data_IF_790459621849
#
_entry.id   IF_790459621849
#
_cell.length_a   1.000
_cell.length_b   1.000
_cell.length_c   1.000
_cell.angle_alpha   90.00
_cell.angle_beta   90.00
_cell.angle_gamma   90.00
#
_symmetry.space_group_name_H-M   'P 1'
#
loop_
_entity.id
_entity.type
_entity.pdbx_description
1 polymer ?
#
# COMPACT_ATOMS: atom_id res chain seq x y z
N UNK A 1 -17.46 11.11 -51.64
CA UNK A 1 -17.62 11.61 -50.25
C UNK A 1 -16.28 11.06 -49.40
N UNK A 2 -15.38 11.21 -49.58
CA UNK A 2 -13.90 10.23 -48.86
C UNK A 2 -14.15 10.44 -47.25
N UNK A 3 -14.64 9.24 -46.16
CA UNK A 3 -14.84 9.31 -44.99
C UNK A 3 -13.07 9.41 -44.82
N UNK A 4 -12.48 10.49 -44.50
CA UNK A 4 -11.21 10.63 -43.74
C UNK A 4 -10.95 9.37 -42.56
N UNK A 5 -10.49 8.11 -43.28
CA UNK A 5 -9.75 7.83 -42.18
C UNK A 5 -8.68 7.88 -41.53
N UNK A 6 -9.05 9.25 -40.50
CA UNK A 6 -8.33 9.63 -39.29
C UNK A 6 -8.02 8.59 -38.20
N UNK A 7 -6.53 8.22 -38.83
CA UNK A 7 -5.82 7.17 -38.02
C UNK A 7 -6.32 7.85 -36.55
N UNK A 8 -6.48 6.75 -35.07
CA UNK A 8 -6.49 7.54 -33.83
C UNK A 8 -5.06 7.95 -33.47
N UNK A 9 -5.17 8.89 -32.69
CA UNK A 9 -4.54 9.76 -32.39
C UNK A 9 -3.62 9.40 -30.85
N UNK A 10 -2.58 9.18 -31.32
CA UNK A 10 -1.84 8.36 -30.47
C UNK A 10 -0.84 9.21 -29.30
N UNK A 11 -0.98 8.73 -28.05
CA UNK A 11 -0.63 9.81 -27.15
C UNK A 11 0.63 9.00 -26.04
N UNK A 12 1.79 9.05 -26.53
CA UNK A 12 2.79 8.00 -25.79
C UNK A 12 3.21 9.13 -24.36
N UNK A 13 3.25 7.88 -23.39
CA UNK A 13 3.64 8.79 -21.68
C UNK A 13 4.15 7.45 -21.15
N UNK A 14 5.33 8.14 -20.11
CA UNK A 14 5.95 7.29 -19.38
C UNK A 14 5.04 6.37 -18.84
N UNK A 15 5.55 5.37 -18.68
CA UNK A 15 4.60 4.39 -17.83
C UNK A 15 4.27 4.40 -16.33
N UNK A 16 3.05 4.83 -16.07
CA UNK A 16 2.72 5.57 -14.76
C UNK A 16 3.19 4.57 -13.79
N UNK A 17 3.08 5.03 -12.55
CA UNK A 17 3.59 4.39 -11.12
C UNK A 17 1.96 4.48 -10.53
N UNK A 18 1.26 3.33 -9.61
CA UNK A 18 0.37 3.40 -8.97
C UNK A 18 0.89 3.72 -7.36
N UNK A 19 -0.13 4.75 -7.03
CA UNK A 19 0.67 4.80 -5.39
C UNK A 19 -0.46 4.62 -4.57
N UNK A 20 -1.26 3.43 -4.63
CA UNK A 20 -2.42 2.95 -3.83
C UNK A 20 -3.18 1.64 -3.99
N UNK A 21 -2.29 0.47 -4.19
CA UNK A 21 -2.65 -0.87 -4.62
C UNK A 21 -2.82 -1.86 -3.73
N UNK A 22 -4.09 -2.63 -3.81
CA UNK A 22 -4.33 -3.71 -3.22
C UNK A 22 -4.84 -4.57 -3.85
N UNK A 23 -3.45 -5.49 -3.54
CA UNK A 23 -3.24 -7.00 -4.93
C UNK A 23 -4.04 -8.27 -3.93
N UNK A 24 -4.29 -8.10 -2.78
CA UNK A 24 -4.58 -9.07 -1.80
C UNK A 24 -3.83 -10.18 -1.24
N UNK A 25 -3.93 -11.20 -1.30
CA UNK A 25 -3.12 -12.36 -1.49
C UNK A 25 -3.75 -13.93 -2.32
N UNK A 26 -3.00 -14.67 -2.26
CA UNK A 26 -3.30 -15.96 -3.22
C UNK A 26 -3.67 -15.88 -4.71
N UNK A 27 -5.08 -16.87 -4.93
CA UNK A 27 -5.74 -16.39 -5.83
C UNK A 27 -6.10 -15.33 -6.29
N UNK A 28 -6.59 -14.36 -5.27
CA UNK A 28 -7.44 -12.87 -5.64
C UNK A 28 -5.90 -12.09 -6.42
N UNK A 29 -5.16 -12.30 -5.88
CA UNK A 29 -3.97 -11.58 -6.36
C UNK A 29 -3.50 -12.16 -7.98
N UNK A 30 -3.17 -13.20 -8.04
CA UNK A 30 -2.87 -13.91 -9.20
C UNK A 30 -4.16 -13.82 -10.09
N UNK A 31 -4.94 -13.12 -9.77
CA UNK A 31 -6.19 -12.93 -10.99
C UNK A 31 -5.69 -11.21 -10.94
N UNK A 32 -5.97 -10.20 -10.44
CA UNK A 32 -5.56 -9.03 -10.43
C UNK A 32 -4.35 -8.12 -10.68
N UNK A 33 -3.32 -9.08 -10.67
CA UNK A 33 -1.80 -8.54 -10.69
C UNK A 33 -1.55 -8.32 -12.55
N UNK A 34 -2.40 -9.20 -13.38
CA UNK A 34 -1.58 -9.10 -14.72
C UNK A 34 -2.26 -7.77 -15.33
N UNK A 35 -4.08 -7.32 -14.44
CA UNK A 35 -4.20 -5.73 -15.06
C UNK A 35 -3.50 -5.05 -14.83
N UNK A 36 -2.95 -4.57 -13.65
CA UNK A 36 -2.23 -3.68 -13.00
C UNK A 36 -0.62 -3.42 -13.49
N UNK A 37 0.16 -4.95 -13.44
CA UNK A 37 0.88 -5.42 -14.25
C UNK A 37 1.28 -4.69 -15.89
N UNK A 38 0.71 -4.73 -16.81
CA UNK A 38 0.29 -4.26 -18.19
C UNK A 38 0.31 -2.92 -18.18
N UNK A 39 -0.26 -2.23 -17.17
CA UNK A 39 -0.35 -0.72 -16.76
C UNK A 39 0.21 0.15 -16.18
N UNK A 40 0.68 -0.23 -14.73
CA UNK A 40 1.64 0.08 -14.23
C UNK A 40 2.90 -0.52 -14.25
N UNK A 41 3.96 0.91 -13.74
CA UNK A 41 5.45 0.73 -13.84
C UNK A 41 5.84 -0.53 -12.71
N UNK A 42 5.58 0.67 -11.98
CA UNK A 42 5.28 0.51 -9.98
C UNK A 42 4.65 0.11 -9.18
N UNK A 43 3.92 -0.06 -7.98
CA UNK A 43 3.18 0.34 -7.57
C UNK A 43 3.50 0.19 -6.06
N UNK A 44 2.84 1.25 -4.83
CA UNK A 44 3.10 1.29 -3.61
C UNK A 44 1.70 -0.15 -3.25
N UNK A 45 2.29 -1.21 -2.33
CA UNK A 45 1.03 -2.64 -2.07
C UNK A 45 0.91 -2.20 -0.59
N UNK A 46 -0.46 -2.06 -0.92
CA UNK A 46 -1.02 -2.11 0.55
C UNK A 46 -0.67 -3.42 1.67
N UNK A 47 -0.70 -3.47 3.00
CA UNK A 47 -0.34 -3.81 3.48
C UNK A 47 -1.36 -4.85 4.48
N UNK A 48 -2.50 -4.18 4.29
CA UNK A 48 -3.81 -4.86 5.20
C UNK A 48 -4.18 -6.03 4.36
N UNK A 49 -3.12 -7.18 4.71
CA UNK A 49 -4.17 -8.93 4.62
C UNK A 49 -4.30 -9.23 5.40
N UNK A 50 -4.68 -10.82 5.74
CA UNK A 50 -5.27 -11.54 6.56
C UNK A 50 -4.39 -12.53 7.26
N UNK A 51 -3.15 -12.51 7.98
CA UNK A 51 -2.55 -11.56 8.57
C UNK A 51 -1.99 -10.37 7.98
N UNK A 52 -2.09 -9.52 8.45
CA UNK A 52 -1.77 -8.00 8.02
C UNK A 52 0.48 -7.93 7.82
N UNK A 53 0.89 -7.25 6.85
CA UNK A 53 2.21 -7.21 6.73
C UNK A 53 3.01 -6.28 7.43
N UNK A 54 3.12 -6.60 8.89
CA UNK A 54 3.66 -5.71 10.11
C UNK A 54 5.00 -5.49 10.32
N UNK A 55 5.58 -6.84 9.71
CA UNK A 55 7.54 -6.73 9.90
C UNK A 55 8.03 -7.16 8.36
N UNK A 56 9.55 -6.60 8.39
CA UNK A 56 10.11 -6.64 7.18
C UNK A 56 10.21 -7.91 6.59
N UNK A 57 10.21 -9.40 7.58
CA UNK A 57 10.52 -10.55 6.62
C UNK A 57 8.97 -10.94 6.07
N UNK A 58 7.81 -10.66 6.57
CA UNK A 58 6.49 -10.35 6.07
C UNK A 58 6.38 -9.68 4.40
N UNK A 59 6.96 -8.46 4.31
CA UNK A 59 7.27 -7.59 3.62
C UNK A 59 7.99 -8.51 2.35
N UNK A 60 8.93 -9.08 2.58
CA UNK A 60 10.08 -9.82 1.70
C UNK A 60 9.31 -10.81 1.45
N UNK A 61 8.83 -11.49 2.21
CA UNK A 61 7.75 -12.84 1.49
C UNK A 61 6.69 -12.52 0.84
N UNK A 62 5.95 -11.53 1.19
CA UNK A 62 5.01 -11.10 0.41
C UNK A 62 5.44 -10.54 -1.16
N UNK A 63 6.47 -9.96 -1.21
CA UNK A 63 6.99 -9.25 -2.63
C UNK A 63 7.32 -10.25 -3.40
N UNK A 64 8.05 -11.39 -2.56
CA UNK A 64 8.54 -12.88 -3.68
C UNK A 64 7.13 -13.52 -4.29
N UNK A 65 6.27 -13.65 -3.60
CA UNK A 65 4.82 -13.74 -4.06
C UNK A 65 4.53 -13.28 -5.09
N UNK A 66 4.36 -11.89 -4.99
CA UNK A 66 4.04 -10.85 -6.21
C UNK A 66 4.49 -11.31 -6.85
N UNK A 67 6.18 -11.36 -7.12
CA UNK A 67 7.22 -11.76 -8.10
C UNK A 67 6.78 -13.14 -8.98
N UNK A 68 6.55 -14.07 -7.98
CA UNK A 68 6.34 -15.42 -8.30
C UNK A 68 4.78 -15.54 -9.41
N UNK A 69 3.99 -14.52 -8.85
CA UNK A 69 2.44 -14.64 -9.84
C UNK A 69 2.92 -14.02 -10.82
N UNK A 70 3.45 -12.76 -11.57
CA UNK A 70 3.64 -12.25 -12.40
C UNK A 70 3.95 -13.19 -13.61
N UNK A 71 3.12 -12.69 -14.87
CA UNK A 71 2.65 -13.31 -15.99
C UNK A 71 4.26 -13.70 -16.85
N UNK A 72 4.38 -14.40 -17.15
CA UNK A 72 5.66 -14.35 -18.45
C UNK A 72 6.03 -13.21 -19.36
N UNK A 73 7.11 -12.22 -19.15
CA UNK A 73 6.79 -11.06 -20.32
C UNK A 73 6.58 -9.78 -19.89
N UNK A 74 5.74 -9.64 -18.77
CA UNK A 74 5.52 -8.52 -17.64
C UNK A 74 6.41 -8.28 -16.81
N UNK A 75 6.94 -7.08 -16.77
CA UNK A 75 7.38 -6.58 -15.66
C UNK A 75 6.54 -5.24 -14.54
N UNK A 76 6.99 -5.77 -13.17
CA UNK A 76 6.26 -5.20 -12.35
C UNK A 76 7.33 -4.96 -10.77
N UNK A 77 7.35 -3.58 -10.18
CA UNK A 77 8.14 -3.21 -9.35
C UNK A 77 7.21 -3.48 -7.85
N UNK A 78 6.98 -3.96 -6.86
CA UNK A 78 6.08 -3.47 -5.84
C UNK A 78 6.80 -3.18 -4.71
N UNK A 79 6.25 -1.71 -4.28
CA UNK A 79 7.07 -0.64 -3.52
C UNK A 79 6.49 -1.21 -2.22
N UNK A 80 6.83 -1.94 -1.25
CA UNK A 80 6.07 -2.87 -0.02
C UNK A 80 6.02 -1.47 0.79
N UNK A 81 4.71 -1.74 1.56
CA UNK A 81 4.41 -1.11 2.84
C UNK A 81 4.35 -1.88 4.04
N UNK A 82 4.83 -1.43 5.52
CA UNK A 82 4.36 -2.47 6.62
C UNK A 82 3.02 -1.93 6.94
N UNK A 83 2.13 -2.38 7.80
CA UNK A 83 1.26 -2.30 8.87
C UNK A 83 1.51 -1.73 9.93
N UNK A 84 1.28 -0.66 10.14
CA UNK A 84 1.17 0.35 11.64
C UNK A 84 0.85 -0.12 12.41
N UNK A 85 1.12 -0.90 13.81
CA UNK A 85 0.15 -1.43 14.80
C UNK A 85 0.33 -0.42 15.99
N UNK A 86 -0.39 -0.76 17.00
CA UNK A 86 0.17 -0.10 18.24
C UNK A 86 1.54 -0.98 19.00
N UNK A 87 1.65 -1.75 18.40
CA UNK A 87 2.96 -2.58 19.04
C UNK A 87 4.04 -2.41 18.27
N UNK A 88 3.77 -2.01 16.56
CA UNK A 88 5.20 -1.74 16.00
C UNK A 88 6.44 -0.88 16.63
N UNK A 89 7.41 -1.65 16.67
CA UNK A 89 8.72 -1.05 17.35
C UNK A 89 9.50 -0.24 16.45
N UNK A 90 10.17 0.59 16.91
CA UNK A 90 11.66 1.39 16.44
C UNK A 90 12.45 0.09 15.70
N UNK A 91 13.07 -0.50 16.20
CA UNK A 91 13.45 -1.60 15.64
C UNK A 91 13.21 -2.08 14.06
N UNK A 92 11.71 -2.61 14.59
CA UNK A 92 11.56 -2.77 13.02
C UNK A 92 11.59 -1.59 12.25
N UNK A 93 10.86 -0.15 11.97
CA UNK A 93 11.35 0.82 11.33
C UNK A 93 12.53 0.70 10.82
N UNK A 94 13.45 0.71 11.94
CA UNK A 94 15.09 0.91 11.29
C UNK A 94 15.08 -0.18 10.43
N UNK A 95 14.59 -1.68 10.49
CA UNK A 95 15.19 -2.71 9.64
C UNK A 95 14.42 -2.77 8.46
N UNK A 96 13.16 -2.11 8.57
CA UNK A 96 11.98 -1.79 7.53
C UNK A 96 12.74 -1.14 6.39
N UNK A 97 13.65 -0.05 6.98
CA UNK A 97 14.66 1.06 6.32
C UNK A 97 15.56 0.45 5.42
N UNK A 98 16.19 -0.10 5.84
CA UNK A 98 17.56 -1.33 5.64
C UNK A 98 17.63 -2.35 4.93
N UNK A 99 16.32 -3.13 4.67
CA UNK A 99 16.00 -3.86 3.72
C UNK A 99 15.98 -2.98 2.74
N UNK A 100 15.80 -2.00 2.10
CA UNK A 100 15.81 -1.25 0.79
C UNK A 100 14.24 -1.58 -0.09
N UNK A 101 13.39 -2.53 0.60
CA UNK A 101 12.47 -3.11 0.10
C UNK A 101 10.86 -2.13 0.54
N UNK A 102 11.15 -1.51 1.62
CA UNK A 102 10.34 -1.06 2.15
C UNK A 102 10.46 0.13 1.91
N UNK A 103 9.22 1.13 1.76
CA UNK A 103 8.95 2.31 1.21
C UNK A 103 8.29 3.28 1.68
N UNK A 104 6.96 2.56 2.87
CA UNK A 104 6.19 3.62 3.87
C UNK A 104 6.11 2.69 4.76
N UNK A 105 5.47 3.38 5.47
CA UNK A 105 4.75 2.40 6.17
C UNK A 105 2.87 2.92 6.79
N UNK A 106 1.90 2.50 6.60
CA UNK A 106 0.68 2.63 6.62
C UNK A 106 0.13 2.77 7.50
N UNK A 107 -0.62 3.98 8.41
CA UNK A 107 -1.70 3.97 9.02
C UNK A 107 -2.94 3.70 8.39
N UNK A 108 -3.48 3.01 9.42
CA UNK A 108 -5.16 2.12 9.00
C UNK A 108 -5.64 2.68 11.01
N UNK A 109 -6.58 3.59 11.01
CA UNK A 109 -7.50 3.68 12.18
C UNK A 109 -8.06 2.46 12.38
N UNK A 110 -8.22 1.74 13.58
CA UNK A 110 -8.49 0.54 14.26
C UNK A 110 -10.20 0.22 13.94
N UNK A 111 -10.63 -0.60 12.46
CA UNK A 111 -11.80 -0.94 12.18
C UNK A 111 -12.63 0.23 11.49
N UNK A 112 -11.34 1.20 10.86
CA UNK A 112 -11.96 1.89 9.57
C UNK A 112 -12.38 1.53 8.46
N UNK A 113 -11.80 1.17 7.98
CA UNK A 113 -11.77 0.28 6.47
C UNK A 113 -11.78 -1.49 6.39
N UNK A 114 -11.28 -1.72 5.42
CA UNK A 114 -11.52 -3.77 5.65
C UNK A 114 -9.88 -4.47 5.72
N UNK A 115 -10.08 -5.20 6.75
CA UNK A 115 -8.92 -5.80 7.22
C UNK A 115 -7.79 -4.38 8.13
N UNK A 116 -8.50 -3.60 8.93
CA UNK A 116 -8.05 -2.67 9.59
C UNK A 116 -8.11 -3.24 11.04
N UNK A 117 -8.66 -4.33 11.87
CA UNK A 117 -8.79 -4.41 12.91
C UNK A 117 -7.57 -4.87 13.76
N UNK A 118 -6.60 -5.00 13.33
CA UNK A 118 -5.32 -4.63 13.80
C UNK A 118 -4.66 -3.24 13.66
N UNK A 119 -5.26 -2.25 13.25
CA UNK A 119 -4.93 -0.72 13.14
C UNK A 119 -4.69 -0.19 14.45
N UNK A 120 -3.80 1.15 14.32
CA UNK A 120 -3.72 1.81 15.28
C UNK A 120 -4.94 2.13 16.26
N UNK A 121 -4.76 2.05 17.52
CA UNK A 121 -6.15 2.35 18.53
C UNK A 121 -6.19 4.30 18.77
N UNK A 122 -4.56 4.31 19.17
CA UNK A 122 -4.25 5.59 19.57
C UNK A 122 -2.67 5.92 19.03
N UNK A 123 -2.95 6.73 18.81
CA UNK A 123 -1.70 7.52 17.51
C UNK A 123 -0.12 7.29 18.79
N UNK A 124 -0.86 8.04 20.02
CA UNK A 124 0.60 7.95 21.14
C UNK A 124 1.05 6.60 21.50
N UNK A 125 0.23 5.45 21.03
CA UNK A 125 0.75 4.13 21.43
C UNK A 125 1.68 3.75 20.56
N UNK A 126 1.53 4.20 18.70
CA UNK A 126 2.34 3.98 17.61
C UNK A 126 3.48 5.27 17.71
N UNK A 127 4.07 5.66 18.68
CA UNK A 127 4.96 7.31 18.49
C UNK A 127 6.52 6.46 18.68
N UNK A 128 6.77 5.92 19.47
CA UNK A 128 8.06 5.18 18.94
C UNK A 128 8.62 4.85 17.53
N UNK A 129 7.36 4.04 16.66
CA UNK A 129 7.89 3.70 15.54
C UNK A 129 7.68 5.06 14.51
N UNK A 130 6.69 6.04 14.97
CA UNK A 130 6.66 7.52 14.33
C UNK A 130 7.74 8.03 14.35
N UNK A 131 8.71 8.63 15.31
CA UNK A 131 9.32 8.60 15.80
C UNK A 131 10.84 8.35 15.03
N UNK A 132 10.75 6.85 15.26
CA UNK A 132 11.29 5.79 14.15
C UNK A 132 11.50 6.29 12.98
N UNK A 133 9.98 6.56 12.72
CA UNK A 133 10.31 6.41 10.69
C UNK A 133 10.80 8.43 10.41
N UNK A 134 10.16 9.12 10.97
CA UNK A 134 11.07 10.17 10.83
C UNK A 134 12.63 10.56 11.19
N UNK A 135 13.24 10.16 11.78
CA UNK A 135 15.05 9.87 11.93
C UNK A 135 15.30 8.94 10.73
N UNK A 136 14.46 8.26 10.03
CA UNK A 136 15.37 6.78 9.01
C UNK A 136 14.56 7.60 7.35
N UNK A 137 13.98 8.23 7.58
CA UNK A 137 12.81 9.33 6.52
C UNK A 137 12.32 8.11 5.96
N UNK A 138 11.40 7.45 6.65
CA UNK A 138 10.21 6.26 5.93
C UNK A 138 9.36 7.29 6.36
N UNK A 139 8.47 7.02 4.85
CA UNK A 139 7.08 8.05 4.91
C UNK A 139 5.59 7.35 4.99
N UNK A 140 4.87 7.92 6.39
CA UNK A 140 3.70 7.96 6.89
C UNK A 140 2.71 7.80 5.49
N UNK A 141 1.87 6.74 5.37
CA UNK A 141 0.65 6.88 4.77
C UNK A 141 -0.74 6.50 5.44
N UNK A 142 -1.66 7.46 5.08
CA UNK A 142 -2.17 7.45 6.40
C UNK A 142 -4.05 6.73 5.55
N UNK A 143 -4.69 6.11 6.55
CA UNK A 143 -6.26 5.69 5.60
C UNK A 143 -7.30 6.80 7.14
N UNK A 144 -7.21 7.88 6.60
CA UNK A 144 -7.45 9.36 7.00
C UNK A 144 -8.99 9.52 7.43
N UNK A 145 -9.80 8.18 8.02
CA UNK A 145 -10.87 8.61 8.46
C UNK A 145 -11.36 8.05 10.08
N UNK A 146 -12.10 8.77 10.90
CA UNK A 146 -12.67 8.45 11.96
C UNK A 146 -13.18 7.36 12.14
N UNK A 147 -13.61 6.76 13.47
CA UNK A 147 -13.89 5.56 13.52
C UNK A 147 -15.53 5.37 14.30
N UNK A 148 -15.91 6.90 14.50
CA UNK A 148 -16.94 7.16 15.49
C UNK A 148 -18.19 6.88 14.90
N UNK A 149 -19.38 6.20 15.20
CA UNK A 149 -20.55 5.74 14.32
C UNK A 149 -21.37 6.81 14.68
N UNK A 150 -21.25 8.09 15.53
CA UNK A 150 -22.02 9.31 15.32
C UNK A 150 -21.54 10.36 14.48
N UNK A 151 -20.50 10.10 13.51
CA UNK A 151 -19.90 10.95 12.59
C UNK A 151 -20.74 10.30 11.34
N UNK A 152 -21.65 10.97 10.31
CA UNK A 152 -21.39 10.48 9.00
C UNK A 152 -20.46 10.13 8.08
N UNK A 153 -20.77 9.02 7.26
CA UNK A 153 -19.30 8.48 6.49
C UNK A 153 -19.07 9.23 5.76
N UNK A 154 -19.69 10.40 5.29
CA UNK A 154 -19.50 11.52 3.95
C UNK A 154 -18.75 12.46 4.94
N UNK A 155 -18.33 12.81 5.91
CA UNK A 155 -17.81 13.54 7.23
C UNK A 155 -16.55 13.03 8.02
N UNK A 156 -16.68 11.76 7.80
CA UNK A 156 -15.24 10.97 8.62
C UNK A 156 -13.89 11.54 8.46
N UNK A 157 -13.28 12.20 6.67
CA UNK A 157 -12.31 12.15 6.66
C UNK A 157 -11.99 13.63 6.66
N UNK A 158 -13.26 14.45 7.09
CA UNK A 158 -13.43 16.14 7.17
C UNK A 158 -12.86 16.10 8.77
N UNK A 159 -13.52 14.66 9.98
CA UNK A 159 -13.43 14.86 10.96
C UNK A 159 -12.15 14.18 11.70
N UNK A 160 -11.51 13.89 10.82
CA UNK A 160 -10.18 13.39 11.42
C UNK A 160 -8.66 14.39 11.02
N UNK A 161 -9.08 15.09 10.15
CA UNK A 161 -8.10 16.15 9.84
C UNK A 161 -8.43 17.10 10.84
#
# INVERSE_FOLDING_TARGET
MSIDDASPATIELIRPDDWHLHLRDGDVMASVLPATARQFARAIVMPNLRPPVTTTSQAVSYRQRILDALPPGLSFEPLMTLYLTDNTSADEIARAKESGLVHAVKLYPAGATTNSDAGVTDVARARAALDAMQRHDLPLLIHGEVTDTQVDVFDREQAFI
#
